data_IF_914315004513
#
_entry.id   IF_914315004513
#
_cell.length_a   1.000
_cell.length_b   1.000
_cell.length_c   1.000
_cell.angle_alpha   90.00
_cell.angle_beta   90.00
_cell.angle_gamma   90.00
#
_symmetry.space_group_name_H-M   'P 1'
#
loop_
_entity.id
_entity.type
_entity.pdbx_description
1 polymer ?
#
# COMPACT_ATOMS: atom_id res chain seq x y z
N UNK A 1 -12.36 -30.90 -8.85
CA UNK A 1 -10.91 -30.85 -9.71
C UNK A 1 -10.94 -29.59 -8.79
N UNK A 2 -9.32 -28.86 -8.08
CA UNK A 2 -8.83 -28.16 -7.94
C UNK A 2 -8.02 -27.90 -8.23
N UNK A 3 -7.87 -26.26 -9.32
CA UNK A 3 -6.62 -25.68 -9.39
C UNK A 3 -6.25 -25.50 -10.79
N UNK A 4 -7.61 -24.99 -11.63
CA UNK A 4 -6.32 -24.56 -13.11
C UNK A 4 -7.02 -23.16 -13.24
N UNK A 5 -8.25 -22.50 -12.85
CA UNK A 5 -8.56 -21.14 -12.33
C UNK A 5 -8.82 -21.07 -10.87
N UNK A 6 -7.91 -20.52 -10.04
CA UNK A 6 -7.50 -19.16 -10.25
C UNK A 6 -7.62 -18.94 -8.63
N UNK A 7 -6.69 -19.28 -7.96
CA UNK A 7 -6.68 -19.34 -6.69
C UNK A 7 -5.42 -17.88 -6.31
N UNK A 8 -6.02 -16.86 -7.23
CA UNK A 8 -4.82 -15.43 -7.39
C UNK A 8 -5.30 -14.41 -6.02
N UNK A 9 -3.82 -14.50 -6.26
CA UNK A 9 -3.26 -13.48 -4.31
C UNK A 9 -3.59 -12.13 -5.10
N UNK A 10 -4.63 -11.34 -4.89
CA UNK A 10 -4.28 -9.71 -5.41
C UNK A 10 -4.07 -8.98 -4.23
N UNK A 11 -3.82 -7.78 -4.60
CA UNK A 11 -3.37 -6.31 -3.58
C UNK A 11 -2.10 -6.93 -2.23
N UNK A 12 -1.32 -7.62 -2.68
CA UNK A 12 0.03 -7.93 -1.60
C UNK A 12 0.73 -6.78 -1.58
N UNK A 13 1.05 -7.03 0.02
CA UNK A 13 1.23 -5.89 0.46
C UNK A 13 2.37 -6.79 1.03
N UNK A 14 3.75 -6.28 0.95
CA UNK A 14 5.08 -6.78 1.80
C UNK A 14 5.87 -5.84 2.20
N UNK A 15 5.98 -5.15 3.81
CA UNK A 15 7.15 -5.07 4.09
C UNK A 15 8.77 -5.38 3.69
N UNK A 16 9.36 -3.93 3.50
CA UNK A 16 10.46 -4.18 3.72
C UNK A 16 11.30 -4.42 4.16
N UNK A 17 10.96 -5.10 6.02
CA UNK A 17 11.85 -5.57 7.01
C UNK A 17 10.82 -6.69 7.31
N UNK A 18 11.15 -8.17 7.11
CA UNK A 18 10.51 -9.29 7.72
C UNK A 18 9.30 -8.98 9.38
N UNK A 19 7.91 -8.75 8.74
CA UNK A 19 6.95 -8.37 9.57
C UNK A 19 6.63 -9.87 9.66
N UNK A 20 5.89 -10.31 10.72
CA UNK A 20 4.98 -11.40 11.15
C UNK A 20 3.81 -11.45 10.21
N UNK A 21 3.49 -9.84 10.06
CA UNK A 21 1.87 -9.93 9.81
C UNK A 21 2.17 -9.63 7.40
N UNK A 22 1.35 -10.03 7.01
CA UNK A 22 1.50 -9.56 5.35
C UNK A 22 -0.25 -9.78 5.30
N UNK A 23 -0.62 -8.71 4.67
CA UNK A 23 -1.99 -8.15 4.09
C UNK A 23 -2.26 -8.39 2.48
N UNK A 24 -3.48 -8.88 2.28
CA UNK A 24 -3.99 -9.35 0.62
C UNK A 24 -4.87 -9.60 0.98
N UNK A 25 -5.38 -9.34 -0.39
CA UNK A 25 -7.16 -9.57 -0.47
C UNK A 25 -7.25 -10.66 -1.62
N UNK A 26 -8.00 -11.09 -2.00
CA UNK A 26 -8.52 -12.17 -3.21
C UNK A 26 -9.66 -11.74 -3.94
N UNK A 27 -9.14 -12.45 -4.67
CA UNK A 27 -9.79 -12.10 -6.56
C UNK A 27 -11.54 -12.51 -6.15
N UNK A 28 -12.28 -11.72 -6.92
CA UNK A 28 -14.00 -12.06 -7.25
C UNK A 28 -14.11 -13.45 -7.60
N UNK A 29 -13.04 -14.09 -8.42
CA UNK A 29 -13.21 -15.18 -8.95
C UNK A 29 -12.37 -16.86 -7.66
N UNK A 30 -11.92 -15.89 -6.73
CA UNK A 30 -11.11 -16.92 -6.00
C UNK A 30 -12.16 -17.60 -5.30
N UNK A 31 -12.08 -19.85 -6.01
CA UNK A 31 -12.67 -20.58 -5.50
C UNK A 31 -12.81 -21.01 -3.68
N UNK A 32 -11.88 -20.34 -3.02
CA UNK A 32 -11.15 -21.22 -1.65
C UNK A 32 -10.95 -20.02 -0.76
N UNK A 33 -11.99 -19.19 -0.37
CA UNK A 33 -11.73 -19.07 0.95
C UNK A 33 -13.03 -19.32 2.35
N UNK A 34 -12.64 -19.69 3.34
CA UNK A 34 -12.98 -20.01 4.33
C UNK A 34 -13.63 -18.88 5.19
N UNK A 35 -15.08 -18.50 5.39
CA UNK A 35 -15.38 -17.37 6.21
C UNK A 35 -14.73 -17.23 7.34
N UNK A 36 -13.65 -16.01 6.91
CA UNK A 36 -12.78 -14.74 7.95
C UNK A 36 -13.24 -14.07 8.78
N UNK A 37 -14.25 -12.98 7.62
CA UNK A 37 -14.89 -11.69 7.71
C UNK A 37 -16.72 -11.80 8.54
N UNK A 38 -16.56 -12.98 8.58
CA UNK A 38 -18.35 -13.28 9.83
C UNK A 38 -19.46 -13.38 8.66
N UNK A 39 -19.44 -12.98 7.31
CA UNK A 39 -19.88 -13.44 6.42
C UNK A 39 -19.34 -13.99 5.47
N UNK A 40 -18.29 -14.37 5.73
CA UNK A 40 -17.63 -14.77 4.62
C UNK A 40 -16.64 -14.23 3.68
N UNK A 41 -15.46 -14.43 3.47
CA UNK A 41 -14.78 -13.27 2.75
C UNK A 41 -14.70 -12.71 1.29
N UNK A 42 -14.56 -11.47 1.43
CA UNK A 42 -15.60 -10.89 -0.05
C UNK A 42 -14.29 -10.26 -0.44
N UNK A 43 -14.28 -10.13 -1.72
CA UNK A 43 -12.93 -10.21 -2.44
C UNK A 43 -12.87 -8.33 -1.54
N UNK A 44 -13.30 -7.24 -1.50
CA UNK A 44 -13.26 -6.20 -1.02
C UNK A 44 -12.80 -6.04 0.23
N UNK A 45 -12.71 -7.49 0.82
CA UNK A 45 -12.10 -7.57 2.22
C UNK A 45 -10.75 -7.61 2.12
N UNK A 46 -9.89 -6.71 3.50
CA UNK A 46 -8.39 -6.93 3.24
C UNK A 46 -7.80 -8.36 4.59
N UNK A 47 -7.56 -9.57 4.14
CA UNK A 47 -7.22 -10.55 4.67
C UNK A 47 -5.50 -10.68 5.41
N UNK A 48 -5.47 -11.08 6.71
CA UNK A 48 -4.04 -10.83 7.69
C UNK A 48 -3.41 -12.39 7.23
N UNK A 49 -2.15 -12.68 7.43
CA UNK A 49 -1.60 -13.68 7.67
C UNK A 49 -0.48 -13.42 8.68
N UNK A 50 -0.59 -14.16 9.93
CA UNK A 50 0.46 -14.10 10.85
C UNK A 50 1.55 -14.79 10.93
N UNK A 51 2.13 -15.26 9.72
CA UNK A 51 3.22 -16.10 9.43
C UNK A 51 3.49 -17.13 10.11
N UNK A 52 2.59 -18.04 11.01
CA UNK A 52 2.30 -19.32 11.40
C UNK A 52 1.61 -20.20 10.78
N UNK A 53 1.32 -19.60 9.41
CA UNK A 53 0.64 -20.26 8.58
C UNK A 53 -1.50 -20.03 8.67
N UNK A 54 -2.02 -18.98 9.79
CA UNK A 54 -2.99 -18.90 9.92
C UNK A 54 -3.55 -17.55 9.51
N UNK A 55 -4.65 -17.14 9.45
CA UNK A 55 -5.56 -16.26 8.25
C UNK A 55 -6.26 -15.70 9.29
N UNK A 56 -6.55 -14.47 8.95
CA UNK A 56 -7.76 -13.84 9.77
C UNK A 56 -8.31 -12.43 8.54
N UNK A 57 -9.42 -12.26 9.21
CA UNK A 57 -9.69 -10.87 8.70
C UNK A 57 -9.38 -9.69 9.97
N UNK A 58 -8.41 -9.00 8.38
CA UNK A 58 -8.22 -7.41 9.05
C UNK A 58 -9.16 -6.57 9.04
N UNK A 59 -9.71 -6.04 7.90
CA UNK A 59 -10.88 -5.16 7.51
C UNK A 59 -11.86 -5.90 6.56
N UNK A 60 -13.40 -5.08 7.21
CA UNK A 60 -14.05 -5.60 6.44
C UNK A 60 -14.39 -4.60 4.91
N UNK A 61 -14.41 -4.91 3.21
CA UNK A 61 -15.00 -3.93 2.80
C UNK A 61 -16.17 -3.02 2.62
N UNK A 62 -17.00 -3.81 2.81
CA UNK A 62 -18.00 -2.65 3.22
C UNK A 62 -18.45 -2.02 4.60
N UNK A 63 -17.95 -2.66 5.92
CA UNK A 63 -18.56 -1.95 6.94
C UNK A 63 -16.68 -1.00 7.49
N UNK A 64 -15.81 -1.39 7.02
CA UNK A 64 -14.23 -0.72 7.69
C UNK A 64 -14.03 0.45 6.04
N UNK A 65 -13.93 -0.15 5.19
CA UNK A 65 -13.33 0.90 3.80
C UNK A 65 -14.62 1.71 3.19
N UNK A 66 -15.80 0.98 3.10
CA UNK A 66 -17.47 1.70 2.92
C UNK A 66 -17.17 1.16 1.18
N UNK A 67 -16.81 0.02 0.77
CA UNK A 67 -17.06 -0.52 -0.92
C UNK A 67 -18.56 -1.33 -0.62
N UNK A 68 -18.61 -1.17 -2.04
CA UNK A 68 -19.77 -1.80 -2.54
C UNK A 68 -20.23 -3.86 -2.35
N UNK A 69 -20.60 -4.23 -2.00
CA UNK A 69 -20.40 -5.57 -2.59
C UNK A 69 -20.34 -6.10 -3.88
N UNK A 70 -19.71 -7.20 -3.91
CA UNK A 70 -18.60 -7.66 -5.14
C UNK A 70 -17.89 -6.55 -5.68
N UNK A 71 -17.39 -5.29 -5.12
CA UNK A 71 -16.02 -5.15 -5.17
C UNK A 71 -14.91 -5.46 -5.43
N UNK A 72 -13.92 -5.58 -5.93
CA UNK A 72 -12.60 -6.21 -5.15
C UNK A 72 -11.53 -5.36 -5.67
N UNK A 73 -10.61 -5.51 -4.35
CA UNK A 73 -9.24 -5.08 -4.44
C UNK A 73 -8.08 -5.42 -5.13
N UNK A 74 -7.47 -4.63 -5.99
CA UNK A 74 -6.52 -5.13 -7.34
C UNK A 74 -5.36 -4.38 -6.61
N UNK A 75 -4.86 -3.59 -6.12
CA UNK A 75 -3.55 -3.17 -5.00
C UNK A 75 -4.20 -2.57 -3.96
N UNK A 76 -2.94 -2.52 -3.17
CA UNK A 76 -2.83 -2.27 -1.56
C UNK A 76 -1.23 -1.68 -1.08
N UNK A 77 -1.92 -0.54 -0.36
CA UNK A 77 -0.59 -0.37 0.51
C UNK A 77 -1.19 -0.35 2.24
N UNK A 78 -1.07 -0.69 2.95
CA UNK A 78 -1.20 -0.20 4.18
C UNK A 78 -0.24 0.09 5.30
N UNK A 79 -0.47 0.99 6.12
CA UNK A 79 0.05 1.67 7.13
C UNK A 79 -0.82 1.07 8.73
N UNK A 80 -0.33 -0.10 9.50
CA UNK A 80 -0.49 -0.57 10.61
C UNK A 80 0.36 -0.21 11.58
N UNK A 81 0.25 0.72 12.29
CA UNK A 81 0.90 1.75 12.82
C UNK A 81 1.40 1.69 14.40
N UNK A 82 -0.38 1.54 14.91
CA UNK A 82 -0.45 1.55 16.39
C UNK A 82 -0.34 0.08 17.09
N UNK A 83 -1.26 -0.57 16.59
CA UNK A 83 -1.07 -2.00 16.82
C UNK A 83 -1.41 -3.13 15.76
N UNK A 84 0.54 -3.65 15.27
CA UNK A 84 0.18 -4.23 14.26
C UNK A 84 -0.57 -5.56 14.60
N UNK A 85 -1.89 -5.81 13.12
CA UNK A 85 -2.21 -7.28 13.76
C UNK A 85 -3.94 -6.84 13.81
N UNK A 86 -4.14 -5.56 14.86
CA UNK A 86 -5.38 -5.24 15.37
C UNK A 86 -5.69 -3.32 14.17
N UNK A 87 -6.69 -4.04 13.71
CA UNK A 87 -7.59 -2.58 13.01
C UNK A 87 -8.13 -1.71 14.06
N UNK A 88 -7.10 -0.36 13.69
CA UNK A 88 -7.44 0.70 14.50
C UNK A 88 -7.82 2.00 13.69
N UNK A 89 -9.44 2.19 13.35
CA UNK A 89 -9.72 3.08 12.43
C UNK A 89 -9.09 4.49 13.01
N UNK A 90 -8.83 5.36 12.06
CA UNK A 90 -8.39 6.52 12.42
C UNK A 90 -6.76 6.84 12.59
N UNK A 91 -6.50 5.61 12.71
CA UNK A 91 -4.83 5.26 13.35
C UNK A 91 -4.05 4.60 11.74
N UNK A 92 -5.19 3.35 11.25
CA UNK A 92 -4.57 2.53 10.28
C UNK A 92 -5.15 3.10 9.16
N UNK A 93 -4.33 3.64 7.78
CA UNK A 93 -4.43 3.85 6.57
C UNK A 93 -4.43 2.87 5.77
N UNK A 94 -5.09 3.14 4.40
CA UNK A 94 -4.64 2.40 3.42
C UNK A 94 -4.74 3.15 2.06
N UNK A 95 -4.09 3.06 1.22
CA UNK A 95 -4.12 3.30 -0.29
C UNK A 95 -4.33 2.31 -0.88
N UNK A 96 -5.45 2.09 -2.29
CA UNK A 96 -5.62 0.85 -2.68
C UNK A 96 -6.29 1.23 -4.29
N UNK A 97 -6.20 0.63 -5.54
CA UNK A 97 -7.17 0.47 -6.47
C UNK A 97 -8.41 -0.39 -6.49
N UNK A 98 -8.92 -0.36 -7.37
CA UNK A 98 -10.13 -1.53 -7.63
C UNK A 98 -10.18 -1.83 -8.74
N UNK A 99 -10.58 -3.36 -9.01
CA UNK A 99 -10.24 -3.98 -10.35
C UNK A 99 -12.17 -3.84 -11.15
N UNK A 100 -11.44 -3.99 -12.92
CA UNK A 100 -12.30 -3.23 -13.68
C UNK A 100 -13.65 -3.54 -13.44
N UNK A 101 -14.16 -5.02 -12.73
CA UNK A 101 -15.20 -5.79 -12.56
C UNK A 101 -15.56 -5.11 -11.38
N UNK A 102 -15.37 -4.18 -10.83
CA UNK A 102 -16.17 -3.70 -9.54
C UNK A 102 -17.29 -2.89 -9.76
N UNK A 103 -18.50 -3.12 -9.33
CA UNK A 103 -19.64 -2.24 -9.33
C UNK A 103 -18.80 -0.65 -9.08
N UNK A 104 -18.03 -0.64 -8.43
CA UNK A 104 -17.49 1.30 -8.25
C UNK A 104 -16.81 1.65 -9.16
N UNK A 105 -16.56 0.87 -10.17
CA UNK A 105 -15.75 1.22 -11.38
C UNK A 105 -16.54 1.95 -12.26
N UNK A 106 -15.77 2.81 -13.00
CA UNK A 106 -16.42 3.34 -14.01
C UNK A 106 -16.97 2.63 -15.26
N UNK A 107 -16.12 1.59 -15.43
CA UNK A 107 -16.28 0.45 -16.53
C UNK A 107 -17.96 -0.41 -15.80
N UNK A 108 -18.24 -0.47 -14.65
CA UNK A 108 -19.68 -1.05 -14.13
C UNK A 108 -20.47 0.27 -13.82
N UNK A 109 -20.45 1.72 -14.72
CA UNK A 109 -21.20 2.50 -14.33
C UNK A 109 -21.25 2.91 -12.71
N UNK A 110 -19.77 2.79 -11.90
CA UNK A 110 -19.44 3.61 -10.85
C UNK A 110 -19.03 4.87 -11.13
N UNK A 111 -18.00 5.59 -10.36
CA UNK A 111 -17.02 6.70 -10.20
C UNK A 111 -15.87 6.87 -10.21
N UNK A 112 -15.17 5.97 -10.41
CA UNK A 112 -13.46 5.82 -9.82
C UNK A 112 -13.09 5.08 -11.22
N UNK A 113 -12.18 5.63 -11.95
CA UNK A 113 -11.00 4.69 -12.25
C UNK A 113 -10.71 3.29 -11.98
N UNK A 114 -9.87 1.94 -12.38
CA UNK A 114 -9.89 1.17 -11.60
C UNK A 114 -7.92 1.88 -11.76
N UNK A 115 -7.80 2.61 -12.19
CA UNK A 115 -6.24 3.03 -12.23
C UNK A 115 -6.33 4.48 -11.28
N UNK A 116 -7.56 4.94 -10.43
CA UNK A 116 -7.31 5.59 -9.08
C UNK A 116 -6.88 5.21 -7.81
N UNK A 117 -6.43 5.64 -7.33
CA UNK A 117 -5.46 5.48 -6.54
C UNK A 117 -6.30 6.27 -4.94
N UNK A 118 -7.24 5.19 -4.60
CA UNK A 118 -8.65 5.70 -3.35
C UNK A 118 -7.39 5.32 -2.33
N UNK A 119 -8.11 6.28 -1.04
CA UNK A 119 -7.53 6.19 0.19
C UNK A 119 -8.94 6.01 1.54
N UNK A 120 -8.17 5.16 2.08
CA UNK A 120 -9.40 4.97 3.70
C UNK A 120 -8.48 5.17 4.58
N UNK A 121 -9.53 5.54 5.64
CA UNK A 121 -8.88 5.57 7.23
C UNK A 121 -9.71 4.55 7.83
N UNK A 122 -10.18 3.45 7.93
CA UNK A 122 -10.80 2.78 8.12
C UNK A 122 -12.03 3.24 8.83
N UNK A 123 -12.70 4.04 8.58
CA UNK A 123 -14.08 4.38 9.17
C UNK A 123 -15.63 4.31 8.50
N UNK A 124 -15.36 3.36 7.74
CA UNK A 124 -16.46 2.97 6.98
C UNK A 124 -16.92 4.05 5.36
N UNK A 125 -15.92 4.72 4.68
CA UNK A 125 -15.46 5.45 4.18
C UNK A 125 -14.15 5.30 2.81
N UNK A 126 -14.41 6.10 2.08
CA UNK A 126 -12.98 6.37 1.41
C UNK A 126 -13.31 7.54 0.04
N UNK A 127 -11.87 8.04 -0.13
CA UNK A 127 -11.86 9.35 -1.09
C UNK A 127 -10.72 8.69 -2.39
N UNK A 128 -10.74 9.65 -3.01
CA UNK A 128 -9.77 10.11 -4.27
C UNK A 128 -8.55 10.29 -3.74
N UNK A 129 -7.33 9.66 -3.99
CA UNK A 129 -6.21 10.32 -3.03
C UNK A 129 -5.23 10.66 -4.19
N UNK A 130 -5.33 10.37 -5.74
CA UNK A 130 -4.68 10.41 -7.12
C UNK A 130 -5.85 9.76 -8.41
N UNK A 131 -6.16 10.39 -8.80
CA UNK A 131 -6.68 9.80 -10.40
C UNK A 131 -5.63 9.31 -11.12
N UNK A 132 -6.37 8.30 -12.03
CA UNK A 132 -5.51 8.08 -13.07
C UNK A 132 -4.48 8.84 -13.98
N UNK A 133 -4.74 10.12 -14.41
CA UNK A 133 -4.12 10.86 -14.86
C UNK A 133 -3.20 11.76 -14.15
N UNK A 134 -3.48 11.71 -12.73
CA UNK A 134 -2.44 12.31 -11.81
C UNK A 134 -1.29 11.44 -11.82
N UNK A 135 -1.18 10.19 -11.88
CA UNK A 135 0.02 9.12 -12.07
C UNK A 135 0.11 9.00 -13.29
N UNK A 136 -0.26 9.79 -14.69
CA UNK A 136 0.26 9.48 -16.34
C UNK A 136 -0.21 8.13 -16.56
N UNK A 137 -1.61 7.02 -16.12
CA UNK A 137 -1.92 6.19 -16.44
C UNK A 137 -3.44 6.54 -17.14
N UNK A 138 -3.99 5.90 -18.06
CA UNK A 138 -5.41 5.88 -18.46
C UNK A 138 -6.85 5.24 -17.70
N UNK A 139 -8.03 5.80 -17.66
CA UNK A 139 -8.48 5.70 -16.65
C UNK A 139 -9.38 4.51 -16.86
N UNK A 140 -9.22 3.28 -18.29
CA UNK A 140 -9.35 2.20 -18.24
C UNK A 140 -7.81 0.84 -18.16
N UNK A 141 -6.75 1.78 -17.49
CA UNK A 141 -5.62 0.63 -17.28
C UNK A 141 -6.25 0.34 -15.72
N UNK A 142 -5.40 -0.92 -15.57
CA UNK A 142 -5.83 -1.81 -14.04
C UNK A 142 -4.40 -1.48 -13.67
N UNK A 143 -4.40 -1.47 -12.11
CA UNK A 143 -3.37 -0.94 -10.71
C UNK A 143 -3.21 -2.45 -10.04
N UNK A 144 -2.53 -3.61 -10.52
CA UNK A 144 -2.77 -4.47 -9.97
C UNK A 144 -1.30 -4.56 -8.63
N UNK A 145 -0.84 -3.55 -8.09
CA UNK A 145 0.21 -3.35 -7.54
C UNK A 145 0.82 -1.98 -7.07
N UNK A 146 0.64 -1.68 -5.53
CA UNK A 146 1.20 -0.55 -5.11
C UNK A 146 2.52 -1.07 -4.01
N UNK A 147 3.37 0.05 -4.28
CA UNK A 147 4.40 -0.06 -2.91
C UNK A 147 4.53 1.22 -2.76
N UNK A 148 5.47 1.29 -1.23
CA UNK A 148 5.77 2.73 -1.12
C UNK A 148 7.65 2.62 -0.95
N UNK A 149 8.33 3.09 -2.30
CA UNK A 149 9.74 3.12 -2.29
C UNK A 149 9.64 3.82 -1.02
N UNK A 150 11.17 3.30 0.06
CA UNK A 150 11.41 4.15 0.76
C UNK A 150 12.29 5.24 0.21
N UNK A 151 12.03 6.30 0.85
CA UNK A 151 13.02 7.63 0.40
C UNK A 151 14.33 7.78 0.25
N UNK A 152 14.64 7.65 -1.02
CA UNK A 152 16.18 7.26 -0.72
C UNK A 152 16.66 8.14 0.40
N UNK A 153 17.96 7.56 0.94
CA UNK A 153 18.82 8.54 2.07
C UNK A 153 19.40 10.04 1.69
N UNK A 154 18.70 10.09 0.92
CA UNK A 154 18.87 11.90 0.40
C UNK A 154 19.15 12.78 1.50
N UNK A 155 18.31 12.32 2.65
CA UNK A 155 18.94 13.17 3.84
C UNK A 155 20.72 13.12 4.11
N UNK A 156 20.24 11.63 4.44
CA UNK A 156 21.99 11.20 4.87
C UNK A 156 22.78 11.54 3.80
N UNK A 157 22.63 11.16 2.51
CA UNK A 157 23.62 11.71 1.28
C UNK A 157 23.75 13.23 1.54
N UNK A 158 23.21 13.97 1.51
CA UNK A 158 23.10 15.39 1.84
C UNK A 158 23.80 15.74 3.42
N UNK A 159 23.51 15.20 4.40
CA UNK A 159 24.57 15.36 5.48
C UNK A 159 25.82 15.24 5.26
N UNK A 160 26.09 14.20 4.50
CA UNK A 160 27.80 13.69 4.19
C UNK A 160 28.37 14.55 3.32
N UNK A 161 27.19 15.27 2.38
CA UNK A 161 27.67 16.10 1.56
C UNK A 161 27.92 17.40 2.08
N UNK A 162 27.58 18.16 3.01
CA UNK A 162 27.80 18.92 3.58
C UNK A 162 29.18 18.45 4.40
N UNK A 163 28.88 17.29 5.50
CA UNK A 163 30.20 17.26 5.98
C UNK A 163 31.43 17.05 5.13
N UNK A 164 31.45 16.57 4.08
CA UNK A 164 32.54 16.51 3.22
C UNK A 164 33.18 17.94 3.22
N UNK A 165 32.31 18.77 2.49
CA UNK A 165 32.21 20.28 1.96
C UNK A 165 32.72 20.95 3.33
N UNK A 166 32.30 20.91 4.63
CA UNK A 166 33.13 21.46 5.42
C UNK A 166 34.10 20.66 5.79
N UNK A 167 34.63 19.88 6.01
CA UNK A 167 36.34 19.21 5.97
C UNK A 167 37.27 19.82 5.03
N UNK A 168 36.50 19.60 3.99
CA UNK A 168 37.40 20.20 2.69
C UNK A 168 37.88 21.59 3.11
N UNK A 169 36.89 22.83 3.55
CA UNK A 169 36.89 24.10 3.96
C UNK A 169 38.01 24.40 5.00
N UNK A 170 37.75 23.34 5.90
CA UNK A 170 38.48 23.15 7.10
C UNK A 170 40.23 23.55 6.25
N UNK A 171 40.53 22.37 5.94
CA UNK A 171 41.65 22.06 5.62
C UNK A 171 42.74 23.04 4.57
N UNK A 172 41.87 23.63 3.48
CA UNK A 172 42.14 25.12 3.03
C UNK A 172 42.74 25.71 4.02
N UNK A 173 42.13 26.18 4.79
CA UNK A 173 42.32 27.34 6.01
C UNK A 173 43.52 26.91 6.45
N UNK A 174 43.92 25.56 6.97
CA UNK A 174 44.87 25.16 8.11
C UNK A 174 46.44 25.20 6.83
N UNK A 175 46.35 25.17 5.98
CA UNK A 175 46.63 25.24 4.81
C UNK A 175 47.53 26.58 4.67
N UNK A 176 46.36 27.43 4.56
CA UNK A 176 47.23 29.24 4.37
C UNK A 176 48.11 29.34 5.49
N UNK A 177 47.43 29.06 6.95
CA UNK A 177 47.96 29.74 7.85
C UNK A 177 49.84 28.75 7.64
N UNK A 178 50.24 28.14 7.74
CA UNK A 178 51.46 27.28 7.47
C UNK A 178 52.52 28.04 6.79
N UNK A 179 51.70 28.48 5.84
CA UNK A 179 52.59 29.07 4.83
C UNK A 179 52.97 30.67 4.73
N UNK A 180 52.70 31.36 5.83
CA UNK A 180 52.42 32.62 6.02
C UNK A 180 53.51 32.95 7.34
N UNK A 181 53.87 31.77 7.56
CA UNK A 181 55.29 31.26 9.09
C UNK A 181 56.82 31.42 8.46
N UNK A 182 56.71 31.32 7.56
CA UNK A 182 58.29 31.31 6.87
C UNK A 182 58.53 32.45 5.62
#
# INVERSE_FOLDING_TARGET
MPGFFGDDLDALELDTEPDPFTYFSIDLFSASAPLLCGSGPLPNDILISTGDGSFGCFASGEDDIGLDSGDDLDALILWDVFRPGELNPRRDMALFSISTFSPTAITFGGSFSPADILFTDFTGDFSLWASAADIGLRPDDEVDALDTVPEPATITLMAIGFASLGFHRYRLRTRNISRKGT
#
